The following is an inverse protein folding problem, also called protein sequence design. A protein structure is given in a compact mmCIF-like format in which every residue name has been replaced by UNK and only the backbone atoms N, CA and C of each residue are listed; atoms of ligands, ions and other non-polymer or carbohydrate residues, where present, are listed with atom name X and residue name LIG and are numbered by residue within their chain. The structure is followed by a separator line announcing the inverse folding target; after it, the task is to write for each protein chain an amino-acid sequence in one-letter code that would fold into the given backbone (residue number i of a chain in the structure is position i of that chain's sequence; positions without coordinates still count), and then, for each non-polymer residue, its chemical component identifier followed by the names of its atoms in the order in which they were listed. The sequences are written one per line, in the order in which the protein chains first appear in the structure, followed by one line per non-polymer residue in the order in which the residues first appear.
data_IF_634168188595
#
_entry.id   IF_634168188595
#
_cell.length_a   1.000
_cell.length_b   1.000
_cell.length_c   1.000
_cell.angle_alpha   90.00
_cell.angle_beta   90.00
_cell.angle_gamma   90.00
#
_symmetry.space_group_name_H-M   'P 1'
#
loop_
_entity.id
_entity.type
_entity.pdbx_description
1 polymer ?
#
# COMPACT_ATOMS: atom_id res chain seq x y z
N UNK A 1 21.00 -6.13 4.18
CA UNK A 1 20.97 -5.02 3.64
C UNK A 1 20.12 -4.34 3.74
N UNK A 2 20.42 -2.89 3.58
CA UNK A 2 19.52 -1.50 3.49
C UNK A 2 19.44 -1.53 2.19
N UNK A 3 17.65 -1.59 1.54
CA UNK A 3 17.49 -1.48 0.56
C UNK A 3 16.87 0.32 1.06
N UNK A 4 17.24 0.64 -0.04
CA UNK A 4 16.90 2.05 -0.16
C UNK A 4 15.90 2.31 -1.62
N UNK A 5 14.73 1.58 -0.95
CA UNK A 5 13.23 1.01 -1.99
C UNK A 5 12.43 2.65 -1.46
N UNK A 6 13.08 3.49 -2.54
CA UNK A 6 12.07 4.30 -2.48
C UNK A 6 10.52 4.32 -2.64
N UNK A 7 9.76 4.06 -2.12
CA UNK A 7 8.28 3.39 -2.30
C UNK A 7 7.55 4.60 -2.65
N UNK A 8 6.63 4.50 -3.49
CA UNK A 8 5.11 5.43 -3.31
C UNK A 8 4.20 4.46 -3.04
N UNK A 9 3.18 5.05 -1.67
CA UNK A 9 2.63 4.40 -1.36
C UNK A 9 1.35 5.05 -1.76
N UNK A 10 1.05 4.88 -2.75
CA UNK A 10 -0.87 5.45 -3.13
C UNK A 10 -1.78 4.38 -2.46
N UNK A 11 -2.15 5.44 -1.48
CA UNK A 11 -3.88 5.35 -0.76
C UNK A 11 -4.70 5.15 -1.73
N UNK A 12 -5.59 4.19 -1.84
CA UNK A 12 -6.80 3.78 -2.99
C UNK A 12 -8.17 3.73 -2.03
N UNK A 13 -9.20 4.36 -2.81
CA UNK A 13 -10.35 3.75 -2.54
C UNK A 13 -11.09 4.79 -1.25
N UNK A 14 -11.82 4.18 -0.70
CA UNK A 14 -13.00 4.31 0.05
C UNK A 14 -12.34 5.58 1.81
N UNK A 15 -11.33 4.58 2.08
CA UNK A 15 -10.56 5.00 3.38
C UNK A 15 -9.05 5.97 3.24
N UNK A 16 -9.11 6.95 2.03
CA UNK A 16 -7.94 7.57 1.92
C UNK A 16 -7.54 8.63 2.96
N UNK A 17 -9.09 9.47 3.34
CA UNK A 17 -9.32 9.90 4.98
C UNK A 17 -8.74 9.70 6.27
N UNK A 18 -9.05 8.20 6.29
CA UNK A 18 -8.80 7.29 7.51
C UNK A 18 -6.99 7.17 8.02
N UNK A 19 -6.74 7.00 6.52
CA UNK A 19 -5.30 6.66 6.60
C UNK A 19 -4.18 7.90 7.35
N UNK A 20 -5.02 9.15 6.69
CA UNK A 20 -4.27 10.49 6.85
C UNK A 20 -4.29 10.94 8.40
N UNK A 21 -5.31 9.82 8.90
CA UNK A 21 -5.64 10.31 10.39
C UNK A 21 -4.98 9.51 11.48
N UNK A 22 -4.31 8.24 11.10
CA UNK A 22 -3.36 6.92 11.21
C UNK A 22 -2.27 7.63 11.15
N UNK A 23 -1.86 8.05 10.07
CA UNK A 23 -0.41 8.07 9.95
C UNK A 23 -0.09 9.68 11.08
N UNK A 24 -0.89 10.88 11.24
CA UNK A 24 -0.93 11.73 11.99
C UNK A 24 -0.75 10.62 14.01
N UNK A 25 -0.84 9.87 13.83
CA UNK A 25 -1.28 9.37 15.50
C UNK A 25 -2.61 9.25 16.07
N UNK A 26 -3.74 9.48 15.22
CA UNK A 26 -4.74 9.61 15.70
C UNK A 26 -5.61 8.00 15.46
N UNK A 27 -6.61 7.94 16.62
CA UNK A 27 -7.08 7.05 16.33
C UNK A 27 -8.20 6.96 15.72
N UNK A 28 -8.30 6.36 14.95
CA UNK A 28 -9.44 6.40 13.91
C UNK A 28 -10.31 4.29 13.89
N UNK A 29 -11.55 4.95 14.14
CA UNK A 29 -12.46 4.05 14.05
C UNK A 29 -13.04 3.46 12.84
N UNK A 30 -12.47 2.63 11.75
CA UNK A 30 -12.83 2.06 10.44
C UNK A 30 -14.50 1.58 11.11
N UNK A 31 -16.03 1.96 10.86
CA UNK A 31 -17.02 1.45 10.95
C UNK A 31 -17.62 0.47 10.29
N UNK A 32 -17.60 0.48 9.34
CA UNK A 32 -17.52 -0.35 8.18
C UNK A 32 -16.80 -1.74 7.96
N UNK A 33 -17.35 -2.49 8.77
CA UNK A 33 -16.53 -3.90 9.01
C UNK A 33 -15.61 -5.00 7.67
N UNK A 34 -16.31 -3.94 6.31
CA UNK A 34 -16.15 -4.83 5.33
C UNK A 34 -15.15 -3.77 4.21
N UNK A 35 -15.08 -2.68 4.89
CA UNK A 35 -13.78 -1.98 4.54
C UNK A 35 -12.45 -2.26 4.89
N UNK A 36 -12.06 -2.18 3.84
CA UNK A 36 -10.20 -2.55 3.94
C UNK A 36 -9.29 -1.01 3.52
N UNK A 37 -8.14 -1.08 4.11
CA UNK A 37 -7.13 0.10 3.45
C UNK A 37 -6.43 -0.77 2.37
N UNK A 38 -6.82 -0.10 0.90
CA UNK A 38 -6.02 -0.28 0.13
C UNK A 38 -4.10 0.48 -0.05
N UNK A 39 -3.48 -0.21 -0.50
CA UNK A 39 -2.29 0.42 -0.13
C UNK A 39 -1.21 -0.32 -1.70
N UNK A 40 -1.70 0.46 -2.67
CA UNK A 40 -0.39 0.54 -4.25
C UNK A 40 1.01 0.74 -3.24
N UNK A 41 2.02 0.35 -3.93
CA UNK A 41 3.45 -0.33 -4.12
C UNK A 41 3.98 0.32 -5.29
N UNK A 42 4.81 1.15 -5.23
CA UNK A 42 5.43 1.32 -6.58
C UNK A 42 7.00 1.23 -6.22
N UNK A 43 8.34 0.07 -6.44
CA UNK A 43 9.71 0.19 -6.63
C UNK A 43 10.52 1.09 -7.79
N UNK A 44 11.43 1.35 -7.27
CA UNK A 44 12.28 1.97 -8.02
C UNK A 44 12.85 1.56 -9.29
N UNK A 45 12.88 -0.53 -8.75
CA UNK A 45 13.28 -1.34 -9.73
C UNK A 45 11.86 -2.30 -9.77
N UNK A 46 12.13 -3.01 -11.49
CA UNK A 46 11.44 -4.21 -12.07
C UNK A 46 11.34 -4.75 -10.94
N UNK A 47 9.82 -5.11 -10.40
CA UNK A 47 9.62 -6.34 -9.95
C UNK A 47 9.97 -7.62 -10.33
N UNK A 48 9.50 -7.84 -11.31
CA UNK A 48 9.51 -8.76 -12.44
C UNK A 48 11.02 -9.24 -12.10
N UNK A 49 11.92 -8.41 -11.90
CA UNK A 49 13.56 -8.97 -11.98
C UNK A 49 13.51 -9.76 -10.09
N UNK A 50 12.88 -9.68 -9.39
CA UNK A 50 12.48 -9.96 -7.83
C UNK A 50 12.77 -11.59 -7.66
N UNK A 51 13.38 -12.27 -7.37
CA UNK A 51 13.35 -13.61 -7.21
C UNK A 51 12.27 -13.69 -5.69
N UNK A 52 11.16 -15.15 -5.72
CA UNK A 52 11.08 -14.57 -4.72
C UNK A 52 9.97 -13.59 -4.46
N UNK A 53 9.19 -12.96 -5.30
CA UNK A 53 8.22 -11.87 -4.96
C UNK A 53 7.33 -12.05 -3.87
N UNK A 54 6.88 -13.39 -3.48
CA UNK A 54 5.63 -13.78 -2.64
C UNK A 54 6.28 -13.65 -1.14
N UNK A 55 7.70 -13.81 -1.10
CA UNK A 55 8.40 -13.34 0.13
C UNK A 55 8.24 -12.04 0.42
N UNK A 56 8.92 -11.25 -0.21
CA UNK A 56 9.02 -9.54 -0.53
C UNK A 56 7.77 -9.36 -0.12
N UNK A 57 6.09 -9.61 -0.81
CA UNK A 57 5.04 -9.43 -0.72
C UNK A 57 5.00 -9.50 0.91
N UNK A 58 4.87 -10.83 1.30
CA UNK A 58 4.44 -10.90 2.65
C UNK A 58 5.31 -9.97 4.16
N UNK A 59 7.03 -9.99 3.74
CA UNK A 59 7.54 -9.13 4.88
C UNK A 59 6.95 -7.71 4.56
N UNK A 60 6.50 -7.04 3.83
CA UNK A 60 6.20 -6.16 3.03
C UNK A 60 4.26 -6.12 4.10
N UNK A 61 3.77 -6.82 3.80
CA UNK A 61 2.61 -7.50 3.96
C UNK A 61 2.64 -7.21 5.80
N UNK A 62 3.51 -7.78 6.29
CA UNK A 62 3.24 -7.81 7.63
C UNK A 62 3.85 -6.59 8.41
N UNK A 63 4.91 -5.95 7.96
CA UNK A 63 4.97 -4.46 8.06
C UNK A 63 3.64 -3.74 8.55
N UNK A 64 3.28 -3.40 7.29
CA UNK A 64 2.25 -2.76 7.08
C UNK A 64 0.77 -3.15 7.98
N UNK A 65 0.79 -4.05 8.06
CA UNK A 65 -1.01 -4.55 8.93
C UNK A 65 -0.53 -4.29 10.52
N UNK A 66 0.60 -4.43 10.62
CA UNK A 66 0.64 -3.30 12.19
C UNK A 66 0.51 -1.95 12.10
N UNK A 67 0.41 -1.23 11.05
CA UNK A 67 -0.03 0.08 10.85
C UNK A 67 -1.34 0.19 10.56
N UNK A 68 -1.70 -0.54 9.63
CA UNK A 68 -3.11 0.02 9.00
C UNK A 68 -3.91 -1.94 9.20
N UNK A 69 -5.15 -2.02 10.08
CA UNK A 69 -5.96 -3.07 10.51
C UNK A 69 -6.66 -2.94 9.28
N UNK A 70 -6.62 -4.56 8.54
CA UNK A 70 -7.46 -4.78 7.55
C UNK A 70 -6.94 -4.17 5.71
N UNK A 71 -5.55 -4.56 5.79
CA UNK A 71 -4.52 -4.04 4.28
C UNK A 71 -5.21 -5.04 3.19
N UNK A 72 -5.35 -4.14 2.51
CA UNK A 72 -5.16 -5.07 1.12
C UNK A 72 -3.68 -3.91 -0.13
N UNK A 73 -2.54 -4.97 -0.19
CA UNK A 73 -1.38 -4.93 -0.57
C UNK A 73 -1.54 -5.10 -2.44
N UNK A 74 -1.05 -3.95 -2.78
CA UNK A 74 -0.94 -4.13 -4.54
C UNK A 74 0.58 -3.39 -5.05
N UNK A 75 1.32 -4.61 -5.87
CA UNK A 75 2.30 -3.90 -6.47
C UNK A 75 1.81 -3.20 -7.84
N UNK A 76 1.82 -2.15 -7.40
CA UNK A 76 1.43 -1.75 -8.80
C UNK A 76 2.05 -1.34 -10.28
N UNK A 77 3.34 -2.21 -10.10
CA UNK A 77 4.14 -2.50 -11.53
C UNK A 77 3.50 -4.21 -12.12
N UNK A 78 2.64 -4.57 -11.64
CA UNK A 78 1.58 -5.71 -12.15
C UNK A 78 1.01 -5.13 -12.83
N UNK A 79 0.84 -5.67 -14.11
CA UNK A 79 0.37 -5.00 -15.57
C UNK A 79 -0.97 -5.02 -15.58
N UNK A 80 -2.00 -4.31 -14.36
CA UNK A 80 -3.33 -3.99 -14.82
C UNK A 80 -3.61 -2.70 -14.72
N UNK A 81 -3.45 -1.85 -15.80
CA UNK A 81 -3.82 -0.44 -15.82
C UNK A 81 -5.04 0.56 -15.69
N UNK A 82 -6.33 -0.28 -14.92
CA UNK A 82 -7.01 0.13 -13.94
C UNK A 82 -6.92 0.29 -12.40
N UNK A 83 -5.66 -0.78 -11.45
CA UNK A 83 -5.04 -0.17 -10.53
C UNK A 83 -3.86 0.86 -10.46
N UNK A 84 -3.17 1.19 -12.09
CA UNK A 84 -2.42 2.14 -12.05
C UNK A 84 -3.21 3.11 -12.10
N UNK A 85 -4.06 3.50 -12.57
CA UNK A 85 -4.89 4.92 -12.96
C UNK A 85 -5.49 4.88 -11.39
N UNK A 86 -5.93 4.05 -10.39
CA UNK A 86 -6.47 4.76 -9.33
C UNK A 86 -5.42 4.94 -8.07
N UNK A 87 -4.00 4.41 -8.40
CA UNK A 87 -3.51 4.81 -8.05
C UNK A 87 -2.61 5.97 -8.09
N UNK A 88 -2.89 6.88 -9.34
CA UNK A 88 -2.78 8.28 -10.34
C UNK A 88 -3.78 9.08 -8.94
N UNK A 89 -4.68 8.43 -9.43
CA UNK A 89 -5.92 9.12 -8.82
C UNK A 89 -6.02 8.96 -7.08
N UNK A 90 -4.66 8.46 -6.32
CA UNK A 90 -4.95 8.40 -5.30
C UNK A 90 -4.29 9.55 -3.99
N UNK A 91 -3.92 9.13 -3.19
CA UNK A 91 -3.00 9.90 -2.45
C UNK A 91 -1.62 8.87 -2.27
N UNK A 92 -0.70 10.40 -2.23
CA UNK A 92 0.61 9.43 -1.97
C UNK A 92 1.59 10.00 -0.82
N UNK A 93 1.75 9.00 -0.05
CA UNK A 93 2.61 9.53 1.06
C UNK A 93 4.31 8.68 0.66
N UNK A 94 5.14 9.88 1.37
CA UNK A 94 6.33 9.88 0.89
C UNK A 94 7.69 9.82 2.08
#
# INVERSE_FOLDING_TARGET
MSLRAQFFIPIVGSQKENVYKILNGEDVNIEDPLADIDVGIVFSYDINDVDGRYRLYGDIYNDLVEIFPRLDLVFLQEKHSVFQTEAILGMYIR
#
